data_IF_958635292245
#
_entry.id   IF_958635292245
#
_cell.length_a   1.000
_cell.length_b   1.000
_cell.length_c   1.000
_cell.angle_alpha   90.00
_cell.angle_beta   90.00
_cell.angle_gamma   90.00
#
_symmetry.space_group_name_H-M   'P 1'
#
loop_
_entity.id
_entity.type
_entity.pdbx_description
1 polymer ?
#
# COMPACT_ATOMS: atom_id res chain seq x y z
N UNK A 1 5.99 40.66 -12.83
CA UNK A 1 7.06 39.85 -12.08
C UNK A 1 6.06 39.64 -11.05
N UNK A 2 5.39 40.04 -10.10
CA UNK A 2 4.17 39.14 -9.15
C UNK A 2 3.15 38.16 -9.76
N UNK A 3 2.86 38.57 -11.05
CA UNK A 3 1.57 37.99 -11.53
C UNK A 3 1.95 36.36 -12.15
N UNK A 4 3.22 36.62 -12.46
CA UNK A 4 3.90 35.31 -12.96
C UNK A 4 4.56 34.39 -11.71
N UNK A 5 5.00 35.04 -9.87
CA UNK A 5 5.28 34.50 -9.37
C UNK A 5 4.02 33.74 -8.63
N UNK A 6 2.53 34.47 -8.78
CA UNK A 6 1.88 33.73 -8.10
C UNK A 6 1.24 32.62 -9.26
N UNK A 7 1.14 32.25 -10.39
CA UNK A 7 1.32 31.75 -11.17
C UNK A 7 2.09 30.36 -11.21
N UNK A 8 3.51 30.39 -11.11
CA UNK A 8 4.17 29.29 -10.42
C UNK A 8 4.16 28.68 -9.27
N UNK A 9 3.71 29.85 -7.96
CA UNK A 9 2.97 28.89 -6.70
C UNK A 9 2.13 28.15 -6.95
N UNK A 10 1.04 28.78 -7.68
CA UNK A 10 -0.62 28.06 -7.78
C UNK A 10 0.11 26.54 -8.46
N UNK A 11 1.06 26.54 -9.24
CA UNK A 11 1.46 25.36 -10.35
C UNK A 11 2.07 24.18 -9.11
N UNK A 12 2.80 24.87 -8.19
CA UNK A 12 3.78 24.18 -7.38
C UNK A 12 2.75 23.25 -6.37
N UNK A 13 1.74 23.81 -5.85
CA UNK A 13 0.75 23.48 -5.33
C UNK A 13 -0.45 22.27 -5.40
N UNK A 14 -0.21 22.48 -6.97
CA UNK A 14 -1.48 20.91 -7.18
C UNK A 14 -0.44 19.84 -7.43
N UNK A 15 0.67 19.99 -7.26
CA UNK A 15 2.05 18.74 -7.30
C UNK A 15 1.42 18.08 -6.16
N UNK A 16 0.13 17.43 -5.59
CA UNK A 16 -0.25 16.13 -4.97
C UNK A 16 0.49 14.83 -5.25
N UNK A 17 2.28 14.58 -5.12
CA UNK A 17 1.95 13.29 -5.49
C UNK A 17 1.47 12.15 -4.41
N UNK A 18 0.91 11.58 -4.38
CA UNK A 18 0.15 10.70 -3.54
C UNK A 18 -0.12 9.52 -3.90
N UNK A 19 0.82 8.73 -4.52
CA UNK A 19 0.47 6.71 -5.03
C UNK A 19 1.49 6.25 -4.00
N UNK A 20 1.61 6.19 -2.81
CA UNK A 20 1.62 5.21 -2.26
C UNK A 20 2.02 3.98 -2.80
N UNK A 21 0.92 3.43 -3.43
CA UNK A 21 0.84 2.23 -3.79
C UNK A 21 1.11 2.05 -5.34
N UNK A 22 1.36 1.35 -6.01
CA UNK A 22 1.10 1.19 -7.49
C UNK A 22 0.25 -0.03 -7.41
N UNK A 23 0.01 -0.58 -6.82
CA UNK A 23 -1.01 -2.28 -6.76
C UNK A 23 -1.97 -2.42 -5.72
N UNK A 24 -3.07 -2.07 -5.43
CA UNK A 24 -3.83 -2.04 -4.56
C UNK A 24 -4.56 -3.20 -4.30
N UNK A 25 -5.08 -3.99 -3.29
CA UNK A 25 -6.35 -4.91 -3.32
C UNK A 25 -7.18 -4.51 -3.93
N UNK A 26 -7.93 -5.68 -4.31
CA UNK A 26 -9.81 -5.10 -4.92
C UNK A 26 -10.67 -6.08 -4.23
N UNK A 27 -11.39 -6.01 -4.49
CA UNK A 27 -12.82 -7.11 -3.89
C UNK A 27 -12.80 -8.69 -4.34
N UNK A 28 -12.61 -9.29 -4.29
CA UNK A 28 -12.39 -10.82 -4.49
C UNK A 28 -13.56 -11.91 -3.74
N UNK A 29 -14.06 -12.44 -4.73
CA UNK A 29 -14.90 -13.68 -4.43
C UNK A 29 -13.89 -15.12 -4.32
N UNK A 30 -14.43 -16.48 -3.53
CA UNK A 30 -13.31 -17.25 -3.67
C UNK A 30 -14.21 -18.21 -3.02
N UNK A 31 -13.28 -19.81 -3.20
CA UNK A 31 -14.07 -20.71 -3.02
C UNK A 31 -13.20 -21.53 -1.45
N UNK A 32 -14.17 -21.94 -0.52
CA UNK A 32 -13.35 -22.41 0.59
C UNK A 32 -12.91 -23.41 0.13
N UNK A 33 -11.51 -23.52 1.04
CA UNK A 33 -10.35 -24.44 1.17
C UNK A 33 -9.42 -23.59 -0.24
N UNK A 34 -9.47 -22.70 -1.33
CA UNK A 34 -8.25 -22.75 -1.76
C UNK A 34 -7.59 -21.54 -1.36
N UNK A 35 -6.76 -21.28 -1.92
CA UNK A 35 -5.55 -20.29 -1.55
C UNK A 35 -6.12 -18.90 -2.67
N UNK A 36 -6.33 -17.99 -1.91
CA UNK A 36 -6.00 -16.42 -2.23
C UNK A 36 -4.80 -15.75 -1.76
N UNK A 37 -4.27 -14.81 -3.04
CA UNK A 37 -3.54 -13.83 -2.78
C UNK A 37 -4.20 -12.69 -2.95
N UNK A 38 -3.78 -11.68 -2.37
CA UNK A 38 -3.99 -10.04 -2.22
C UNK A 38 -3.15 -9.10 -2.75
N UNK A 39 -3.40 -8.92 -3.97
CA UNK A 39 -1.57 -8.13 -4.91
C UNK A 39 -1.27 -7.00 -3.23
N UNK A 40 -0.45 -6.78 -2.79
CA UNK A 40 -0.20 -5.42 -2.65
C UNK A 40 1.31 -4.84 -2.96
N UNK A 41 1.80 -3.74 -3.66
CA UNK A 41 2.71 -3.06 -3.93
C UNK A 41 3.06 -1.64 -3.71
N UNK A 42 4.12 -1.18 -3.09
CA UNK A 42 4.49 -0.03 -2.62
C UNK A 42 5.57 0.81 -3.72
N UNK A 43 5.37 2.17 -4.12
CA UNK A 43 6.19 2.62 -4.84
C UNK A 43 7.96 2.72 -3.87
N UNK A 44 8.78 1.73 -4.73
CA UNK A 44 9.80 1.73 -4.14
C UNK A 44 10.78 3.51 -3.61
N UNK A 45 10.43 4.58 -4.41
CA UNK A 45 10.34 5.35 -3.43
C UNK A 45 10.49 6.07 -2.30
N UNK A 46 9.01 5.40 -2.43
CA UNK A 46 8.21 5.73 -0.73
C UNK A 46 8.35 4.47 0.38
N UNK A 47 9.48 4.05 0.86
CA UNK A 47 9.80 3.36 1.62
C UNK A 47 9.06 2.94 3.42
N UNK A 48 7.38 3.16 2.77
CA UNK A 48 6.45 3.36 4.10
C UNK A 48 6.02 1.82 4.38
N UNK A 49 6.11 1.50 5.65
CA UNK A 49 5.92 0.47 6.52
C UNK A 49 4.38 -0.16 5.90
N UNK A 50 4.28 -0.87 5.46
CA UNK A 50 3.11 -2.00 4.92
C UNK A 50 2.18 -2.47 5.89
N UNK A 51 1.11 -2.36 6.45
CA UNK A 51 0.62 -3.29 7.56
C UNK A 51 -0.77 -3.92 6.92
N UNK A 52 -1.05 -5.04 6.90
CA UNK A 52 -2.78 -6.01 6.06
C UNK A 52 -3.72 -5.25 7.47
N UNK A 53 -4.49 -4.91 7.15
CA UNK A 53 -6.00 -4.95 7.81
C UNK A 53 -7.11 -6.02 7.68
N UNK A 54 -7.33 -6.54 8.75
CA UNK A 54 -8.74 -7.42 8.51
C UNK A 54 -9.85 -6.84 9.55
N UNK A 55 -11.38 -6.66 8.76
CA UNK A 55 -12.06 -5.96 9.59
C UNK A 55 -12.00 -4.69 10.52
N UNK A 56 -11.31 -3.74 10.20
CA UNK A 56 -10.82 -2.88 10.73
C UNK A 56 -9.61 -2.84 12.01
N UNK A 57 -8.87 -4.06 12.05
CA UNK A 57 -7.87 -4.31 12.77
C UNK A 57 -6.78 -4.48 11.93
N UNK A 58 -6.24 -3.29 11.78
CA UNK A 58 -4.60 -2.86 11.29
C UNK A 58 -2.88 -3.64 11.46
N UNK A 59 -3.33 -4.87 12.58
CA UNK A 59 -2.46 -5.29 13.43
C UNK A 59 -2.46 -6.70 13.75
N UNK A 60 -2.02 -7.31 11.69
CA UNK A 60 -2.19 -8.43 11.35
C UNK A 60 -0.52 -8.88 11.80
N UNK A 61 0.27 -8.30 11.88
CA UNK A 61 1.77 -8.47 11.86
C UNK A 61 2.70 -7.79 10.96
N UNK A 62 3.93 -7.68 11.96
CA UNK A 62 5.12 -6.76 11.28
C UNK A 62 6.01 -7.72 10.35
N UNK A 63 6.18 -9.23 10.98
CA UNK A 63 6.82 -10.31 10.14
C UNK A 63 5.66 -11.05 9.20
N UNK A 64 6.77 -11.65 8.17
CA UNK A 64 5.75 -12.19 7.14
C UNK A 64 5.07 -13.63 7.41
N UNK A 65 5.42 -14.45 8.18
CA UNK A 65 4.91 -15.37 8.44
C UNK A 65 3.86 -15.55 9.79
N UNK A 66 3.82 -14.16 9.78
CA UNK A 66 1.92 -14.46 10.61
C UNK A 66 2.00 -15.08 11.87
N UNK A 67 2.72 -15.49 13.32
CA UNK A 67 2.74 -16.77 13.84
C UNK A 67 1.46 -16.85 14.40
N UNK A 68 0.51 -15.67 15.03
CA UNK A 68 -0.60 -15.95 15.33
C UNK A 68 -2.33 -16.38 14.17
N UNK A 69 -1.68 -15.93 13.33
CA UNK A 69 -2.74 -16.74 11.90
C UNK A 69 -2.26 -17.65 10.81
N UNK A 70 -2.08 -18.99 11.45
CA UNK A 70 -1.82 -20.10 10.75
C UNK A 70 -1.84 -19.99 9.43
N UNK A 71 -3.00 -19.39 8.62
CA UNK A 71 -3.33 -19.76 7.50
C UNK A 71 -2.94 -18.72 6.36
N UNK A 72 -2.46 -17.07 7.40
CA UNK A 72 -2.21 -16.14 6.48
C UNK A 72 -0.31 -15.93 5.83
N UNK A 73 -0.05 -15.84 5.23
CA UNK A 73 1.20 -15.33 4.86
C UNK A 73 1.66 -14.05 4.10
N UNK A 74 2.82 -13.23 3.99
CA UNK A 74 3.22 -12.48 3.69
C UNK A 74 3.81 -12.53 2.43
N UNK A 75 3.67 -12.55 1.21
CA UNK A 75 4.52 -13.28 0.20
C UNK A 75 5.38 -12.04 -0.85
N UNK A 76 6.14 -12.40 -1.45
CA UNK A 76 6.82 -11.44 -2.27
C UNK A 76 8.46 -10.91 -0.93
N UNK A 77 9.04 -10.16 -2.34
CA UNK A 77 9.86 -9.11 -1.88
C UNK A 77 9.91 -7.79 -1.01
N UNK A 78 10.58 -7.73 -0.48
CA UNK A 78 11.25 -5.95 0.00
C UNK A 78 12.08 -5.33 -1.16
N UNK A 79 12.16 -4.72 -1.74
CA UNK A 79 12.69 -3.71 -2.97
C UNK A 79 14.06 -3.15 -2.22
N UNK A 80 15.24 -4.19 -2.10
CA UNK A 80 16.89 -3.48 -1.72
C UNK A 80 17.15 -2.69 -2.17
#
# INVERSE_FOLDING_TARGET
MLFILIIIVQLINGIKINNQFVEEPEDVETIIGSTLILPCRTDPVHQSQVNWCKNDFCTLGKTRDLPFYPRYQIIGHAHQ
#
